data_IF_392746692387
#
_entry.id   IF_392746692387
#
_cell.length_a   1.000
_cell.length_b   1.000
_cell.length_c   1.000
_cell.angle_alpha   90.00
_cell.angle_beta   90.00
_cell.angle_gamma   90.00
#
_symmetry.space_group_name_H-M   'P 1'
#
loop_
_entity.id
_entity.type
_entity.pdbx_description
1 polymer ?
#
# COMPACT_ATOMS: atom_id res chain seq x y z
N UNK A 1 -14.97 -6.31 -2.34
CA UNK A 1 -14.37 -4.92 -2.81
C UNK A 1 -15.54 -4.85 -3.93
N UNK A 2 -16.22 -3.77 -3.91
CA UNK A 2 -16.95 -3.21 -5.03
C UNK A 2 -16.31 -3.78 -5.98
N UNK A 3 -17.12 -4.34 -7.70
CA UNK A 3 -17.42 -4.14 -8.79
C UNK A 3 -15.85 -2.92 -9.66
N UNK A 4 -15.13 -3.41 -10.28
CA UNK A 4 -14.33 -2.38 -10.87
C UNK A 4 -13.24 -1.31 -10.60
N UNK A 5 -12.85 -1.90 -9.09
CA UNK A 5 -11.69 -1.18 -8.39
C UNK A 5 -10.32 -1.85 -8.34
N UNK A 6 -9.58 -1.51 -7.98
CA UNK A 6 -8.01 -1.80 -7.70
C UNK A 6 -7.84 -2.33 -6.32
N UNK A 7 -7.27 -2.77 -6.35
CA UNK A 7 -6.11 -3.35 -4.51
C UNK A 7 -4.59 -3.20 -5.16
N UNK A 8 -3.97 -2.59 -4.18
CA UNK A 8 -2.42 -2.72 -4.02
C UNK A 8 -1.97 -3.89 -3.68
N UNK A 9 -0.96 -4.53 -3.21
CA UNK A 9 -0.72 -5.28 -2.27
C UNK A 9 0.34 -6.01 -2.33
N UNK A 10 1.48 -5.43 -1.42
CA UNK A 10 2.70 -5.90 -1.00
C UNK A 10 2.76 -7.00 -0.53
N UNK A 11 3.89 -7.27 -1.15
CA UNK A 11 4.26 -9.01 -0.72
C UNK A 11 5.57 -9.60 -0.27
N UNK A 12 5.63 -10.59 0.38
CA UNK A 12 7.53 -11.06 0.53
C UNK A 12 7.45 -12.46 -0.70
N UNK A 13 8.66 -12.29 -1.83
CA UNK A 13 8.96 -12.85 -2.33
C UNK A 13 8.67 -14.92 -2.46
N UNK A 14 8.97 -14.87 -0.65
CA UNK A 14 8.80 -16.22 -0.23
C UNK A 14 7.12 -17.05 -0.66
N UNK A 15 6.20 -15.78 -0.17
CA UNK A 15 4.39 -16.59 -0.30
C UNK A 15 3.94 -15.97 -1.84
N UNK A 16 4.99 -15.28 -2.94
CA UNK A 16 4.37 -15.28 -3.90
C UNK A 16 3.24 -16.06 -4.44
N UNK A 17 3.42 -17.69 -4.99
CA UNK A 17 2.78 -18.21 -5.19
C UNK A 17 1.72 -18.52 -4.36
N UNK A 18 0.96 -18.34 -2.63
CA UNK A 18 0.16 -18.69 -1.62
C UNK A 18 -0.30 -17.37 -2.16
N UNK A 19 -0.02 -16.13 -2.53
CA UNK A 19 -0.69 -14.52 -2.41
C UNK A 19 -0.82 -14.87 -3.73
N UNK A 20 -0.64 -15.01 -5.13
CA UNK A 20 -1.45 -15.19 -6.50
C UNK A 20 -2.36 -16.31 -6.83
N UNK A 21 -1.99 -17.67 -5.94
CA UNK A 21 -3.42 -18.32 -5.95
C UNK A 21 -4.57 -18.34 -5.04
N UNK A 22 -4.66 -17.36 -3.98
CA UNK A 22 -5.34 -16.76 -3.13
C UNK A 22 -6.19 -15.60 -3.73
N UNK A 23 -5.66 -14.54 -4.90
CA UNK A 23 -5.74 -13.62 -5.37
C UNK A 23 -6.85 -13.73 -6.51
N UNK A 24 -5.99 -14.88 -7.19
CA UNK A 24 -7.44 -15.28 -8.63
C UNK A 24 -8.09 -15.95 -7.17
N UNK A 25 -8.25 -16.78 -6.42
CA UNK A 25 -9.65 -17.39 -5.80
C UNK A 25 -10.98 -16.66 -5.43
N UNK A 26 -10.30 -15.77 -5.20
CA UNK A 26 -11.33 -14.21 -4.81
C UNK A 26 -11.39 -13.64 -5.53
N UNK A 27 -11.06 -13.93 -6.98
CA UNK A 27 -11.55 -12.89 -8.58
C UNK A 27 -11.17 -12.08 -8.45
N UNK A 28 -9.58 -11.72 -8.04
CA UNK A 28 -8.92 -10.32 -8.57
C UNK A 28 -8.37 -10.93 -10.11
N UNK A 29 -7.73 -10.04 -10.88
CA UNK A 29 -6.48 -10.33 -12.02
C UNK A 29 -5.30 -9.33 -11.51
N UNK A 30 -4.24 -10.40 -11.54
CA UNK A 30 -3.25 -8.98 -12.10
C UNK A 30 -3.22 -8.31 -12.91
N UNK A 31 -2.85 -7.10 -13.05
CA UNK A 31 -2.92 -6.12 -13.89
C UNK A 31 -1.73 -5.02 -13.88
N UNK A 32 -0.93 -5.48 -13.13
CA UNK A 32 0.38 -4.86 -13.23
C UNK A 32 1.34 -4.82 -11.95
N UNK A 33 2.52 -4.19 -11.40
CA UNK A 33 3.29 -4.65 -10.91
C UNK A 33 4.18 -3.22 -10.27
N UNK A 34 3.92 -3.07 -9.04
CA UNK A 34 5.09 -1.81 -8.90
C UNK A 34 6.47 -1.64 -7.94
N UNK A 35 7.37 -1.62 -8.36
CA UNK A 35 8.55 -1.76 -7.80
C UNK A 35 9.17 -0.27 -7.36
N UNK A 36 9.66 -0.16 -5.82
CA UNK A 36 10.20 0.71 -5.12
C UNK A 36 11.44 1.02 -4.67
N UNK A 37 12.13 1.27 -5.25
CA UNK A 37 14.12 1.51 -4.92
C UNK A 37 14.29 2.01 -3.82
N UNK A 38 14.98 1.48 -2.93
CA UNK A 38 15.13 2.30 -2.01
C UNK A 38 16.77 2.43 -2.19
N UNK A 39 17.71 3.65 -1.51
CA UNK A 39 18.79 3.87 -2.12
C UNK A 39 19.67 3.18 -0.63
N UNK A 40 18.97 2.70 0.15
CA UNK A 40 19.92 1.69 1.28
C UNK A 40 19.54 0.43 1.37
N UNK A 41 20.25 -0.39 1.77
CA UNK A 41 20.29 -1.31 1.39
C UNK A 41 19.69 -2.26 3.03
N UNK A 42 18.28 -2.56 3.01
CA UNK A 42 17.12 -2.71 3.71
C UNK A 42 17.65 -4.81 4.41
N UNK A 43 18.09 -5.19 3.89
CA UNK A 43 18.86 -6.65 4.21
C UNK A 43 20.11 -6.98 3.09
N UNK A 44 20.80 -7.79 3.49
CA UNK A 44 21.80 -8.52 3.27
C UNK A 44 21.73 -9.97 2.78
N UNK A 45 22.29 -10.62 2.13
CA UNK A 45 21.63 -11.90 1.95
C UNK A 45 22.41 -12.24 0.74
N UNK A 46 22.03 -13.40 -0.41
CA UNK A 46 22.57 -14.13 -1.61
C UNK A 46 22.82 -12.42 -2.26
N UNK A 47 21.64 -11.23 -2.20
CA UNK A 47 21.70 -9.77 -2.91
C UNK A 47 21.26 -8.81 -1.90
N UNK A 48 21.76 -7.51 -1.92
CA UNK A 48 21.71 -6.51 -1.47
C UNK A 48 19.84 -6.17 -1.91
N UNK A 49 19.14 -6.49 -0.79
CA UNK A 49 17.51 -6.07 -0.90
C UNK A 49 17.54 -4.10 -0.98
N UNK A 50 17.38 -3.80 -1.90
CA UNK A 50 17.31 -2.50 -2.30
C UNK A 50 15.62 -2.06 -3.24
N UNK A 51 15.24 -3.17 -2.95
CA UNK A 51 13.96 -2.44 -3.19
C UNK A 51 12.69 -3.44 -2.87
N UNK A 52 11.28 -2.81 -2.53
CA UNK A 52 10.41 -3.41 -2.71
C UNK A 52 8.88 -3.49 -3.80
N UNK A 53 8.30 -4.22 -3.58
CA UNK A 53 7.42 -4.82 -4.63
C UNK A 53 5.64 -4.78 -3.97
N UNK A 54 5.05 -4.73 -4.77
CA UNK A 54 3.34 -4.76 -4.91
C UNK A 54 2.90 -4.97 -6.04
N UNK A 55 1.83 -5.99 -5.73
CA UNK A 55 1.19 -6.08 -6.99
C UNK A 55 -0.21 -5.42 -7.36
N UNK A 56 -0.51 -4.76 -8.55
CA UNK A 56 -1.50 -4.26 -8.84
C UNK A 56 -2.81 -5.10 -9.72
N UNK A 57 -3.71 -5.35 -8.61
CA UNK A 57 -5.17 -6.36 -8.77
C UNK A 57 -6.06 -5.80 -8.77
N UNK A 58 -6.75 -6.06 -9.83
CA UNK A 58 -8.48 -5.62 -10.48
C UNK A 58 -9.37 -6.41 -9.96
N UNK A 59 -10.24 -5.82 -9.71
CA UNK A 59 -11.90 -6.52 -9.83
C UNK A 59 -12.81 -5.78 -10.18
N UNK A 60 -13.04 -6.91 -11.52
CA UNK A 60 -13.92 -6.52 -12.76
C UNK A 60 -13.02 -5.81 -13.57
N UNK A 61 -13.01 -4.81 -14.44
CA UNK A 61 -12.49 -3.68 -15.22
C UNK A 61 -12.43 -2.18 -14.49
N UNK A 62 -11.68 -1.79 -13.72
CA UNK A 62 -11.24 -0.94 -13.26
C UNK A 62 -11.07 0.56 -14.47
N UNK A 63 -11.46 1.63 -14.18
CA UNK A 63 -11.29 2.81 -15.13
C UNK A 63 -9.66 3.27 -14.90
N UNK A 64 -9.16 3.73 -16.32
CA UNK A 64 -7.86 3.50 -16.12
C UNK A 64 -7.46 5.09 -15.91
N UNK A 65 -6.17 5.45 -14.86
CA UNK A 65 -6.21 7.02 -14.80
C UNK A 65 -6.02 7.83 -15.93
N UNK A 66 -6.11 8.97 -16.39
CA UNK A 66 -5.81 9.93 -17.27
C UNK A 66 -4.31 9.88 -17.43
N UNK A 67 -3.36 10.01 -15.92
CA UNK A 67 -2.21 9.83 -16.43
C UNK A 67 -1.54 8.83 -14.96
N UNK A 68 -1.35 7.85 -15.55
CA UNK A 68 -0.53 6.48 -15.01
C UNK A 68 0.40 7.06 -14.47
N UNK A 69 0.96 6.59 -13.21
CA UNK A 69 1.96 6.24 -12.30
C UNK A 69 3.03 5.55 -12.80
N UNK A 70 3.99 6.07 -12.99
CA UNK A 70 5.73 5.11 -12.60
C UNK A 70 5.46 3.72 -12.11
N UNK A 71 5.47 2.77 -12.72
CA UNK A 71 5.88 1.11 -12.22
C UNK A 71 7.21 1.14 -11.66
N UNK A 72 8.14 1.64 -11.70
CA UNK A 72 9.04 1.97 -10.76
C UNK A 72 9.79 3.13 -10.23
N UNK A 73 9.52 3.26 -9.33
CA UNK A 73 9.67 4.65 -8.09
C UNK A 73 10.46 5.24 -7.16
N UNK A 74 11.72 6.11 -6.81
CA UNK A 74 12.11 6.04 -5.44
C UNK A 74 11.47 5.88 -4.14
N UNK A 75 12.21 5.02 -3.28
CA UNK A 75 11.19 5.17 -1.93
C UNK A 75 12.10 6.29 -0.91
N UNK A 76 11.95 7.18 -1.11
CA UNK A 76 12.67 8.51 0.23
C UNK A 76 12.02 7.74 1.57
N UNK A 77 13.62 7.24 2.40
CA UNK A 77 13.34 6.57 3.50
C UNK A 77 12.78 7.80 4.63
N UNK A 78 11.90 8.07 5.58
CA UNK A 78 11.81 8.84 5.92
C UNK A 78 12.08 8.20 7.64
N UNK A 79 12.47 7.43 7.77
CA UNK A 79 13.02 6.96 9.01
C UNK A 79 12.28 5.75 10.25
N UNK A 80 11.46 5.15 9.41
CA UNK A 80 10.52 4.39 10.40
C UNK A 80 10.29 4.94 11.75
N UNK A 81 10.15 6.00 12.43
CA UNK A 81 10.07 6.25 13.79
C UNK A 81 8.62 5.84 14.72
N UNK A 82 8.25 4.85 14.48
CA UNK A 82 6.70 4.73 14.89
C UNK A 82 6.65 2.89 15.01
N UNK A 83 6.91 2.68 14.11
CA UNK A 83 6.87 1.53 13.37
C UNK A 83 7.56 0.68 12.62
N UNK A 84 8.42 -0.53 12.83
CA UNK A 84 9.60 -0.98 12.19
C UNK A 84 9.03 -1.43 10.48
N UNK A 85 8.11 -1.17 10.16
CA UNK A 85 8.19 -1.42 8.25
C UNK A 85 6.88 -0.74 8.33
N UNK A 86 6.92 0.41 8.75
CA UNK A 86 6.45 1.67 8.23
C UNK A 86 6.19 2.20 7.12
N UNK A 87 5.14 2.25 6.51
CA UNK A 87 5.83 3.10 5.25
C UNK A 87 5.82 5.04 5.12
N UNK A 88 6.40 5.17 4.49
CA UNK A 88 6.15 6.33 4.11
C UNK A 88 5.04 7.13 3.15
N UNK A 89 4.45 7.98 4.11
CA UNK A 89 2.92 8.61 3.47
C UNK A 89 3.17 8.98 2.25
N UNK A 90 4.59 9.36 1.76
CA UNK A 90 4.79 10.18 0.49
C UNK A 90 4.74 9.48 -0.39
N UNK A 91 4.81 7.56 -0.69
CA UNK A 91 4.54 6.77 -1.52
C UNK A 91 3.34 6.74 -1.65
N UNK A 92 2.22 6.34 -0.46
CA UNK A 92 1.31 6.25 -0.25
C UNK A 92 0.34 6.90 -1.13
N UNK A 93 0.19 8.58 -1.03
CA UNK A 93 -0.03 9.91 -1.34
C UNK A 93 -0.73 9.39 -3.16
N UNK A 94 0.82 9.39 -3.78
CA UNK A 94 0.48 9.23 -4.93
C UNK A 94 -0.60 8.01 -5.84
N UNK A 95 -0.64 7.00 -5.14
CA UNK A 95 -1.52 5.54 -5.58
C UNK A 95 -3.01 6.45 -4.86
N UNK A 96 -3.18 6.34 -3.53
CA UNK A 96 -4.41 7.02 -3.44
C UNK A 96 -5.01 8.02 -4.20
N UNK A 97 -4.26 9.05 -4.43
CA UNK A 97 -4.92 10.01 -5.34
C UNK A 97 -4.92 9.78 -6.93
N UNK A 98 -4.05 8.99 -7.56
CA UNK A 98 -4.32 8.60 -8.71
C UNK A 98 -5.46 7.42 -9.31
N UNK A 99 -5.68 6.26 -8.06
CA UNK A 99 -6.77 5.69 -7.88
C UNK A 99 -7.55 5.08 -7.07
N UNK A 100 -7.71 5.89 -6.07
CA UNK A 100 -8.86 6.21 -5.52
C UNK A 100 -9.52 7.28 -6.00
N UNK A 101 -10.84 7.05 -6.33
CA UNK A 101 -11.82 8.31 -6.61
C UNK A 101 -11.83 9.74 -5.56
N UNK A 102 -12.15 10.92 -5.57
CA UNK A 102 -12.16 12.09 -4.59
C UNK A 102 -13.50 11.25 -3.80
N UNK A 103 -13.03 11.49 -2.25
CA UNK A 103 -14.25 11.01 -0.98
C UNK A 103 -14.50 9.73 -1.33
N UNK A 104 -13.70 8.51 -2.38
CA UNK A 104 -13.60 7.17 -2.57
C UNK A 104 -13.04 6.52 -1.02
N UNK A 105 -13.46 4.95 -0.70
CA UNK A 105 -13.20 4.56 -0.03
C UNK A 105 -11.50 4.04 0.64
N UNK A 106 -10.66 4.07 0.98
CA UNK A 106 -9.38 3.28 1.21
C UNK A 106 -9.74 2.37 2.41
N UNK A 107 -9.20 1.24 1.94
CA UNK A 107 -9.50 0.20 3.07
C UNK A 107 -7.85 -0.64 2.93
N UNK A 108 -7.56 -0.50 3.97
CA UNK A 108 -6.35 -1.07 4.37
C UNK A 108 -6.47 -2.16 6.03
N UNK A 109 -6.60 -3.68 5.13
CA UNK A 109 -6.80 -4.46 6.62
C UNK A 109 -6.14 -4.85 7.54
N UNK A 110 -4.64 -4.27 7.27
CA UNK A 110 -3.17 -4.73 7.85
C UNK A 110 -2.78 -2.96 8.36
N UNK A 111 -3.38 -2.27 8.84
CA UNK A 111 -2.81 -0.72 8.79
C UNK A 111 -1.68 -0.24 9.86
N UNK A 112 -1.56 -1.02 10.62
CA UNK A 112 -0.25 -1.12 11.32
C UNK A 112 -0.23 0.55 11.87
N UNK A 113 0.58 1.04 12.06
CA UNK A 113 0.80 2.45 12.54
C UNK A 113 -0.24 3.56 11.96
N UNK A 114 -1.04 3.15 10.86
CA UNK A 114 -1.61 3.99 10.28
C UNK A 114 -1.34 4.67 8.48
N UNK A 115 -0.16 4.31 8.44
CA UNK A 115 0.37 5.46 6.72
C UNK A 115 -0.55 5.57 5.91
N UNK A 116 -1.13 4.14 5.25
CA UNK A 116 -2.13 4.33 4.53
C UNK A 116 -3.67 5.64 4.99
N UNK A 117 -3.95 5.01 6.04
CA UNK A 117 -5.04 5.45 6.90
C UNK A 117 -5.00 7.30 6.54
N UNK A 118 -3.70 7.80 6.95
CA UNK A 118 -3.00 9.44 7.10
C UNK A 118 -2.98 9.87 5.77
N UNK A 119 -2.06 8.91 4.87
CA UNK A 119 -2.17 8.94 3.19
C UNK A 119 -3.44 9.07 2.63
N UNK A 120 -4.59 8.79 3.26
CA UNK A 120 -5.85 8.55 2.43
C UNK A 120 -7.21 9.44 2.83
N UNK A 121 -6.28 10.17 4.17
CA UNK A 121 -6.85 11.73 5.10
C UNK A 121 -6.28 12.85 4.11
N UNK A 122 -4.83 13.04 4.22
CA UNK A 122 -4.30 13.74 3.68
C UNK A 122 -5.22 14.10 1.56
N UNK A 123 -5.24 12.98 0.92
CA UNK A 123 -5.71 13.15 0.24
C UNK A 123 -7.28 13.33 0.08
N UNK A 124 -8.11 14.03 0.90
CA UNK A 124 -9.57 14.05 1.16
C UNK A 124 -10.43 12.63 0.53
N UNK A 125 -9.61 11.57 0.96
CA UNK A 125 -10.48 10.11 0.89
C UNK A 125 -11.01 9.59 2.29
N UNK A 126 -12.06 9.08 2.06
CA UNK A 126 -12.74 7.88 3.89
C UNK A 126 -11.57 6.93 3.51
N UNK A 127 -11.15 6.47 4.62
CA UNK A 127 -10.39 5.34 5.24
C UNK A 127 -11.37 4.03 6.28
N UNK A 128 -10.98 3.10 6.14
CA UNK A 128 -11.04 2.28 6.98
C UNK A 128 -9.82 1.21 7.10
N UNK A 129 -9.19 1.39 8.39
CA UNK A 129 -8.19 0.40 8.95
C UNK A 129 -8.61 -0.86 10.14
N UNK A 130 -7.68 -1.41 9.53
CA UNK A 130 -7.94 -3.08 10.57
C UNK A 130 -6.46 -3.05 10.91
N UNK A 131 -6.20 -3.52 12.24
CA UNK A 131 -5.22 -3.48 13.22
C UNK A 131 -5.54 -4.70 14.17
N UNK A 132 -4.72 -5.97 14.48
CA UNK A 132 -4.54 -6.30 15.33
C UNK A 132 -4.25 -6.68 17.00
N UNK A 133 -2.89 -6.26 16.47
CA UNK A 133 -2.13 -5.13 17.62
C UNK A 133 -2.68 -4.21 18.33
N UNK A 134 -3.23 -3.81 19.30
CA UNK A 134 -3.69 -3.34 20.18
C UNK A 134 -2.65 -1.62 20.15
N UNK A 135 -1.64 -1.55 20.37
CA UNK A 135 -0.30 -0.84 20.69
C UNK A 135 0.08 -0.20 19.49
N UNK A 136 -0.40 -1.06 17.94
CA UNK A 136 -0.07 -0.17 16.89
C UNK A 136 -1.49 0.23 16.28
N UNK A 137 -2.66 -0.28 16.69
CA UNK A 137 -4.02 0.65 16.42
C UNK A 137 -3.74 1.97 17.51
N UNK A 138 -2.81 1.98 18.49
CA UNK A 138 -2.83 3.15 19.43
C UNK A 138 -2.46 4.36 18.58
N UNK A 139 -1.12 3.51 18.15
CA UNK A 139 -0.48 4.81 17.27
C UNK A 139 -1.11 5.40 16.04
N UNK A 140 -1.73 4.44 15.55
CA UNK A 140 -3.04 4.88 14.19
C UNK A 140 -3.60 6.06 14.48
N UNK A 141 -4.25 5.67 16.03
CA UNK A 141 -5.28 6.84 16.30
C UNK A 141 -4.49 8.12 16.71
N UNK A 142 -3.67 7.57 17.48
CA UNK A 142 -3.12 9.04 17.86
C UNK A 142 -2.66 9.93 16.10
N UNK A 143 -2.08 9.38 15.74
CA UNK A 143 -1.28 9.93 14.40
C UNK A 143 -2.70 10.51 13.55
N UNK A 144 -3.87 10.15 13.52
CA UNK A 144 -4.87 10.52 12.71
C UNK A 144 -5.70 11.30 13.85
N UNK A 145 -5.48 11.86 15.09
CA UNK A 145 -6.05 12.62 16.05
C UNK A 145 -5.34 14.25 15.69
N UNK A 146 -4.23 14.33 15.17
CA UNK A 146 -3.59 15.72 15.10
C UNK A 146 -4.34 16.43 13.96
N UNK A 147 -4.53 17.31 14.08
CA UNK A 147 -5.01 18.64 13.63
C UNK A 147 -4.17 19.17 12.32
#
# INVERSE_FOLDING_TARGET
>A
MKPDTLCISFYGWTATETFLAAWAAAGFRRVGHIVFCKDYTSRKGLFEARHECAYVLAKGRPQLPAMPLSDVSGWVYTGNRLHPTQKPVEVLEPLIRTYCPQGGLVLDPFCGSGSTLVAAETCGRRYIGIELEGKHAEVARERLSLP
#
